data_IF_897832410261
#
_entry.id   IF_897832410261
#
_cell.length_a   1.000
_cell.length_b   1.000
_cell.length_c   1.000
_cell.angle_alpha   90.00
_cell.angle_beta   90.00
_cell.angle_gamma   90.00
#
_symmetry.space_group_name_H-M   'P 1'
#
loop_
_entity.id
_entity.type
_entity.pdbx_description
1 polymer ?
#
# COMPACT_ATOMS: atom_id res chain seq x y z
N UNK A 1 -0.48 -15.76 3.10
CA UNK A 1 -2.16 -15.62 3.11
C UNK A 1 -1.75 -14.04 3.37
N UNK A 2 -2.89 -13.06 3.20
CA UNK A 2 -3.43 -11.59 3.77
C UNK A 2 -4.55 -12.13 4.19
N UNK A 3 -4.90 -11.45 5.51
CA UNK A 3 -5.90 -11.84 6.02
C UNK A 3 -6.21 -9.77 6.70
N UNK A 4 -7.19 -9.45 7.08
CA UNK A 4 -7.91 -8.30 6.77
C UNK A 4 -9.25 -8.20 8.21
N UNK A 5 -8.98 -7.37 9.33
CA UNK A 5 -9.18 -7.22 10.14
C UNK A 5 -10.06 -6.23 9.94
N UNK A 6 -11.48 -5.86 9.69
CA UNK A 6 -11.97 -4.43 9.69
C UNK A 6 -12.10 -3.89 10.86
N UNK A 7 -12.76 -4.84 11.95
CA UNK A 7 -12.71 -4.17 13.70
C UNK A 7 -11.70 -3.97 14.28
N UNK A 8 -10.35 -4.45 13.86
CA UNK A 8 -9.08 -3.85 14.90
C UNK A 8 -7.93 -3.14 13.60
N UNK A 9 -9.15 -2.42 12.46
CA UNK A 9 -8.05 -1.47 11.55
C UNK A 9 -6.79 -2.39 11.26
N UNK A 10 -6.81 -3.85 10.88
CA UNK A 10 -5.27 -4.28 10.76
C UNK A 10 -5.29 -5.12 9.40
N UNK A 11 -4.33 -5.42 8.88
CA UNK A 11 -4.05 -6.08 8.38
C UNK A 11 -3.06 -7.23 8.37
N UNK A 12 -2.79 -8.54 8.51
CA UNK A 12 -2.07 -9.38 8.53
C UNK A 12 -1.32 -10.08 7.43
N UNK A 13 0.04 -10.21 7.61
CA UNK A 13 0.48 -10.67 5.98
C UNK A 13 1.39 -12.09 7.08
N UNK A 14 0.48 -13.67 6.27
CA UNK A 14 1.31 -14.52 7.01
C UNK A 14 2.13 -15.84 6.05
N UNK A 15 2.80 -16.28 6.18
CA UNK A 15 3.97 -16.82 5.68
C UNK A 15 3.99 -18.13 6.30
N UNK A 16 3.75 -19.44 5.63
CA UNK A 16 3.75 -20.82 5.73
C UNK A 16 5.17 -21.34 5.89
N UNK A 17 5.94 -21.08 6.14
CA UNK A 17 7.51 -21.61 6.00
C UNK A 17 7.82 -23.36 5.55
N UNK A 18 6.38 -24.29 6.08
CA UNK A 18 6.47 -25.59 6.07
C UNK A 18 5.79 -25.57 4.55
N UNK A 19 6.00 -24.79 3.77
CA UNK A 19 5.75 -25.04 1.74
C UNK A 19 6.61 -24.25 1.25
N UNK A 20 7.73 -23.37 2.13
CA UNK A 20 8.46 -22.93 1.69
C UNK A 20 10.07 -23.48 1.10
N UNK A 21 10.15 -23.45 -0.11
CA UNK A 21 11.60 -24.43 -0.58
C UNK A 21 12.97 -23.48 -0.54
N UNK A 22 13.10 -22.15 -0.01
CA UNK A 22 14.08 -20.80 0.20
C UNK A 22 14.70 -20.61 -1.04
N UNK A 23 14.04 -20.23 -2.08
CA UNK A 23 14.52 -20.18 -3.34
C UNK A 23 15.10 -18.84 -3.42
N UNK A 24 14.75 -17.71 -2.16
CA UNK A 24 15.52 -16.56 -2.19
C UNK A 24 14.56 -15.68 -3.32
N UNK A 25 13.92 -15.90 -4.01
CA UNK A 25 12.78 -15.31 -4.93
C UNK A 25 11.94 -13.92 -4.52
N UNK A 26 11.61 -14.49 -2.89
CA UNK A 26 10.93 -13.46 -2.12
C UNK A 26 11.74 -11.80 -2.17
N UNK A 27 12.88 -12.55 -1.26
CA UNK A 27 14.14 -11.54 -1.25
C UNK A 27 14.75 -10.78 -2.38
N UNK A 28 14.74 -11.41 -3.61
CA UNK A 28 15.27 -10.61 -5.06
C UNK A 28 14.15 -9.49 -5.68
N UNK A 29 12.84 -9.96 -5.08
CA UNK A 29 12.00 -9.10 -5.65
C UNK A 29 11.43 -7.75 -5.07
N UNK A 30 11.73 -8.03 -3.55
CA UNK A 30 11.34 -7.48 -2.69
C UNK A 30 11.51 -5.57 -2.88
N UNK A 31 11.24 -4.90 -3.35
CA UNK A 31 11.51 -3.47 -3.80
C UNK A 31 12.16 -2.58 -2.51
N UNK A 32 11.30 -3.06 -1.36
CA UNK A 32 12.02 -2.54 0.01
C UNK A 32 12.64 -3.39 1.02
N UNK A 33 13.32 -4.06 0.22
CA UNK A 33 14.07 -5.17 0.96
C UNK A 33 13.57 -5.73 2.52
N UNK A 34 11.97 -5.96 2.78
CA UNK A 34 11.35 -5.89 4.04
C UNK A 34 11.29 -7.67 4.14
N UNK A 35 11.93 -8.32 3.02
CA UNK A 35 11.71 -9.73 3.38
C UNK A 35 13.36 -9.67 3.16
N UNK A 36 13.81 -11.01 3.82
CA UNK A 36 15.69 -11.18 3.89
C UNK A 36 15.39 -12.66 4.32
N UNK A 37 16.48 -13.12 3.76
CA UNK A 37 16.61 -14.52 3.86
C UNK A 37 18.21 -14.47 5.28
N UNK A 38 18.00 -15.11 6.21
CA UNK A 38 18.84 -15.02 7.15
C UNK A 38 19.10 -16.44 7.62
N UNK A 39 20.16 -16.62 8.49
CA UNK A 39 20.67 -17.51 8.82
C UNK A 39 20.15 -17.82 10.62
N UNK A 40 19.21 -17.18 10.95
CA UNK A 40 18.97 -17.32 12.19
C UNK A 40 17.24 -17.77 11.82
N UNK A 41 16.85 -19.24 11.51
CA UNK A 41 15.36 -19.88 11.75
C UNK A 41 15.35 -20.62 12.31
N UNK A 42 14.29 -21.65 12.71
CA UNK A 42 14.34 -22.89 12.96
C UNK A 42 13.06 -23.36 12.51
N UNK A 43 13.10 -24.46 11.75
CA UNK A 43 12.38 -25.48 11.28
C UNK A 43 11.98 -26.70 12.03
N UNK A 44 12.38 -27.04 12.63
CA UNK A 44 12.62 -28.19 13.90
C UNK A 44 11.21 -27.60 15.00
N UNK A 45 10.31 -28.18 14.53
CA UNK A 45 9.20 -27.69 15.36
C UNK A 45 7.87 -28.71 15.82
N UNK A 46 7.83 -29.32 16.66
CA UNK A 46 6.35 -30.22 17.51
C UNK A 46 5.51 -29.84 17.33
N UNK A 47 5.00 -28.87 16.65
CA UNK A 47 3.28 -27.92 16.07
C UNK A 47 3.71 -27.50 15.03
N UNK A 48 3.45 -28.23 13.83
CA UNK A 48 2.91 -27.32 12.62
C UNK A 48 2.47 -25.49 12.63
N UNK A 49 1.70 -25.28 13.52
CA UNK A 49 1.38 -24.40 13.67
C UNK A 49 2.43 -22.91 13.93
N UNK A 50 3.39 -23.37 14.72
CA UNK A 50 5.06 -22.98 14.71
C UNK A 50 5.82 -22.33 13.71
N UNK A 51 5.67 -23.32 12.33
CA UNK A 51 5.92 -22.35 11.06
C UNK A 51 5.52 -20.87 10.74
N UNK A 52 4.56 -20.75 11.45
CA UNK A 52 3.96 -19.32 10.43
C UNK A 52 4.85 -18.30 10.92
N UNK A 53 5.44 -17.44 9.96
CA UNK A 53 5.50 -16.31 10.28
C UNK A 53 4.62 -15.01 10.19
N UNK A 54 4.30 -14.55 11.35
CA UNK A 54 3.21 -13.30 10.89
C UNK A 54 3.97 -11.61 11.01
N UNK A 55 3.13 -11.18 10.17
CA UNK A 55 3.55 -9.32 10.50
C UNK A 55 2.15 -8.74 10.00
N UNK A 56 1.80 -8.33 11.34
CA UNK A 56 0.23 -7.15 11.38
C UNK A 56 0.68 -5.76 11.51
N UNK A 57 0.36 -5.21 10.71
CA UNK A 57 0.71 -3.48 10.12
C UNK A 57 -1.50 -3.20 10.70
N UNK A 58 -1.19 -2.13 11.13
CA UNK A 58 -2.40 -0.88 10.91
C UNK A 58 -2.69 0.03 9.57
N UNK A 59 -3.76 0.15 9.34
CA UNK A 59 -4.46 0.70 8.40
C UNK A 59 -4.69 2.12 8.69
N UNK A 60 -4.25 2.39 7.49
CA UNK A 60 -4.80 3.79 7.18
C UNK A 60 -6.28 4.42 6.89
N UNK A 61 -7.04 5.01 7.25
CA UNK A 61 -8.02 4.91 7.19
C UNK A 61 -7.96 6.34 5.86
N UNK A 62 -9.38 6.19 5.33
CA UNK A 62 -9.09 7.31 3.82
C UNK A 62 -10.09 8.51 4.84
N UNK A 63 -9.22 10.02 4.18
CA UNK A 63 -9.81 11.35 5.14
C UNK A 63 -10.73 11.39 4.27
N UNK A 64 -11.71 10.18 3.18
CA UNK A 64 -13.27 11.06 2.18
C UNK A 64 -14.04 10.11 2.91
N UNK A 65 -13.31 8.93 2.66
CA UNK A 65 -14.70 7.62 3.00
C UNK A 65 -14.77 6.80 4.73
N UNK A 66 -13.46 7.50 5.10
CA UNK A 66 -13.44 6.17 6.66
C UNK A 66 -12.91 5.21 6.27
N UNK A 67 -13.16 4.53 4.99
CA UNK A 67 -12.47 3.20 4.71
C UNK A 67 -11.37 2.96 4.78
N UNK A 68 -10.68 1.74 5.70
CA UNK A 68 -9.27 1.40 5.27
C UNK A 68 -8.78 0.89 4.20
N UNK A 69 -7.93 1.11 3.60
CA UNK A 69 -7.49 1.40 2.47
C UNK A 69 -5.33 0.36 2.14
N UNK A 70 -5.08 0.90 3.23
CA UNK A 70 -3.64 1.05 2.99
C UNK A 70 -3.04 0.45 4.47
N UNK A 71 -1.51 -0.36 4.45
CA UNK A 71 -0.71 0.04 5.29
C UNK A 71 -0.37 1.14 6.20
N UNK A 72 -0.24 2.14 6.96
CA UNK A 72 -0.06 3.36 7.41
C UNK A 72 1.26 3.25 6.81
N UNK A 73 2.78 2.33 7.53
CA UNK A 73 4.00 2.28 6.85
C UNK A 73 4.01 2.79 5.07
N UNK A 74 2.91 2.14 3.99
CA UNK A 74 3.05 2.38 3.11
C UNK A 74 2.43 3.79 2.73
N UNK A 75 1.35 4.09 3.48
CA UNK A 75 1.19 5.46 2.68
C UNK A 75 2.03 6.22 3.12
N UNK A 76 3.30 5.66 4.21
CA UNK A 76 4.52 6.82 4.75
C UNK A 76 5.39 6.55 3.46
N UNK A 77 5.64 5.77 3.49
CA UNK A 77 7.14 5.32 2.38
C UNK A 77 6.37 6.56 0.88
N UNK A 78 5.58 5.73 0.49
CA UNK A 78 5.09 6.95 -1.00
C UNK A 78 4.87 8.19 -0.90
N UNK A 79 4.18 8.66 0.20
CA UNK A 79 4.33 9.79 0.20
C UNK A 79 5.74 10.85 0.64
N UNK A 80 6.75 10.46 1.01
CA UNK A 80 8.03 10.29 1.15
C UNK A 80 9.17 10.16 -0.20
N UNK A 81 8.72 9.42 -0.97
CA UNK A 81 9.26 8.90 -2.15
C UNK A 81 8.59 10.00 -3.22
N UNK A 82 7.02 10.56 -3.37
CA UNK A 82 6.82 11.64 -4.26
C UNK A 82 7.46 12.57 -3.63
N UNK A 83 7.45 12.98 -2.71
CA UNK A 83 8.34 14.18 -1.96
C UNK A 83 9.93 14.32 -2.44
N UNK A 84 10.48 13.61 -2.16
CA UNK A 84 11.88 13.04 -2.69
C UNK A 84 12.05 14.09 -4.81
N UNK A 85 11.60 13.34 -5.26
CA UNK A 85 11.21 12.99 -7.10
C UNK A 85 10.68 14.83 -6.85
N UNK A 86 10.11 15.45 -6.37
CA UNK A 86 9.62 16.92 -6.46
C UNK A 86 10.53 18.01 -6.34
N UNK A 87 11.54 17.83 -5.21
CA UNK A 87 12.80 18.23 -5.09
C UNK A 87 11.71 19.58 -4.47
N UNK A 88 10.74 19.30 -3.75
CA UNK A 88 9.66 20.70 -3.07
C UNK A 88 9.63 19.92 -1.20
N UNK A 89 10.63 20.25 -0.53
CA UNK A 89 10.47 19.96 1.06
C UNK A 89 9.45 20.76 1.40
N UNK A 90 8.60 21.81 0.84
CA UNK A 90 7.17 22.69 1.32
C UNK A 90 6.09 21.97 0.73
N UNK A 91 6.09 20.96 0.19
CA UNK A 91 4.79 20.14 -0.26
C UNK A 91 4.18 18.72 0.40
N UNK A 92 5.40 18.33 1.29
CA UNK A 92 5.43 17.17 2.30
C UNK A 92 3.86 16.65 2.71
N UNK A 93 3.38 17.72 3.58
CA UNK A 93 2.10 18.07 3.91
C UNK A 93 1.10 17.88 2.94
N UNK A 94 0.91 18.66 2.06
CA UNK A 94 -0.18 18.23 0.72
C UNK A 94 0.01 16.87 0.17
N UNK A 95 1.10 16.17 -0.14
CA UNK A 95 1.36 14.89 -0.31
C UNK A 95 1.09 13.81 0.47
N UNK A 96 1.03 14.03 1.86
CA UNK A 96 0.71 12.91 2.56
C UNK A 96 -0.83 13.08 2.99
N UNK A 97 -1.33 14.06 2.51
CA UNK A 97 -3.18 14.58 2.42
C UNK A 97 -3.91 13.74 1.03
N UNK A 98 -2.84 14.00 0.29
CA UNK A 98 -3.03 13.68 -1.42
C UNK A 98 -3.14 11.90 -0.70
N UNK A 99 -1.82 11.61 -0.28
CA UNK A 99 -1.90 10.02 -0.13
C UNK A 99 -2.49 9.38 0.71
N UNK A 100 -3.08 10.19 1.97
CA UNK A 100 -4.26 9.46 2.70
C UNK A 100 -5.43 9.22 2.41
N UNK A 101 -5.91 9.82 1.17
CA UNK A 101 -7.37 9.16 -0.15
C UNK A 101 -7.01 8.34 -0.28
N UNK A 102 -7.67 7.18 -0.30
CA UNK A 102 -7.77 5.73 -1.19
C UNK A 102 -8.03 6.09 -2.47
N UNK A 103 -7.38 4.98 -3.03
CA UNK A 103 -7.62 4.79 -4.38
C UNK A 103 -8.83 5.20 -4.98
N UNK A 104 -10.31 4.52 -5.01
CA UNK A 104 -11.53 4.47 -4.94
C UNK A 104 -12.00 6.41 -5.11
N UNK A 105 -11.76 6.74 -4.03
CA UNK A 105 -11.69 8.02 -4.02
C UNK A 105 -11.35 8.99 -4.70
N UNK A 106 -10.08 9.02 -5.36
CA UNK A 106 -9.24 9.46 -6.14
C UNK A 106 -9.67 9.05 -7.59
N UNK A 107 -9.96 8.28 -8.01
CA UNK A 107 -10.61 7.91 -9.45
C UNK A 107 -12.12 8.59 -9.75
N UNK A 108 -12.93 8.52 -8.32
CA UNK A 108 -14.16 9.35 -8.16
C UNK A 108 -14.33 10.97 -8.69
N UNK A 109 -12.93 11.59 -7.84
CA UNK A 109 -12.67 13.01 -7.88
C UNK A 109 -12.29 13.28 -9.19
N UNK A 110 -11.70 12.47 -10.21
CA UNK A 110 -10.67 12.47 -11.51
C UNK A 110 -12.07 12.59 -12.81
N UNK A 111 -13.12 11.85 -12.26
CA UNK A 111 -14.05 11.61 -13.32
C UNK A 111 -15.36 12.49 -12.86
N UNK A 112 -15.29 13.16 -11.92
CA UNK A 112 -15.93 14.39 -11.61
C UNK A 112 -15.30 16.09 -12.21
N UNK A 113 -13.74 15.75 -12.38
CA UNK A 113 -13.65 16.78 -13.20
C UNK A 113 -13.40 16.79 -14.84
N UNK A 114 -13.54 15.55 -14.89
CA UNK A 114 -13.82 15.18 -16.21
C UNK A 114 -15.33 15.92 -16.96
N UNK A 115 -16.11 15.81 -16.75
CA UNK A 115 -17.95 16.27 -16.88
C UNK A 115 -17.18 17.43 -17.11
N UNK A 116 -16.54 18.66 -16.28
CA UNK A 116 -16.59 19.64 -16.77
C UNK A 116 -16.00 20.51 -17.85
N UNK A 117 -15.69 19.52 -18.45
CA UNK A 117 -14.73 20.10 -20.03
C UNK A 117 -15.85 19.86 -20.95
N UNK A 118 -16.52 21.49 -21.46
CA UNK A 118 -17.51 21.56 -22.31
C UNK A 118 -16.60 21.23 -23.71
N UNK A 119 -18.48 20.91 -24.22
CA UNK A 119 -17.96 19.82 -25.85
C UNK A 119 -17.53 21.34 -26.39
N UNK A 120 -16.22 21.35 -27.28
CA UNK A 120 -15.77 22.14 -28.41
C UNK A 120 -16.97 21.91 -29.23
N UNK A 121 -17.53 23.00 -29.31
CA UNK A 121 -18.37 23.06 -30.45
C UNK A 121 -17.67 24.07 -31.46
N UNK A 122 -17.43 23.44 -32.46
CA UNK A 122 -16.90 23.45 -33.78
C UNK A 122 -17.73 25.34 -34.36
N UNK A 123 -17.12 25.85 -34.25
CA UNK A 123 -18.40 27.15 -34.87
C UNK A 123 -17.14 27.19 -36.32
N UNK A 124 -18.21 26.76 -37.26
CA UNK A 124 -18.24 26.42 -37.95
C UNK A 124 -18.58 27.70 -39.02
N UNK A 125 -17.79 28.92 -39.38
CA UNK A 125 -17.84 30.36 -39.77
C UNK A 125 -18.25 29.73 -41.21
N UNK A 126 -19.43 30.64 -42.05
CA UNK A 126 -19.62 30.68 -43.24
C UNK A 126 -18.81 32.15 -43.37
#
# INVERSE_FOLDING_TARGET
TIQTDDQQNTRTWQLYLGRCIYCGRCEEVCPTRAIQLTNNFELTVTNKADLYTRATFHLQRCSRCERPFAPQKTVALAAELLAQQQNAPQNREMLRAQASVCPECKQRATLINDDTDEPLVAKEQL
#
